data_IF_204061154675
#
_entry.id   IF_204061154675
#
_cell.length_a   1.000
_cell.length_b   1.000
_cell.length_c   1.000
_cell.angle_alpha   90.00
_cell.angle_beta   90.00
_cell.angle_gamma   90.00
#
_symmetry.space_group_name_H-M   'P 1'
#
loop_
_entity.id
_entity.type
_entity.pdbx_description
1 polymer ?
#
# COMPACT_ATOMS: atom_id res chain seq x y z
N UNK A 1 -37.64 -24.16 47.75
CA UNK A 1 -36.10 -23.93 47.69
C UNK A 1 -35.69 -24.21 46.04
N UNK A 2 -36.53 -24.97 45.44
CA UNK A 2 -36.33 -25.41 43.98
C UNK A 2 -36.57 -24.53 42.95
N UNK A 3 -37.56 -23.91 42.83
CA UNK A 3 -38.18 -22.49 42.05
C UNK A 3 -36.92 -21.71 42.05
N UNK A 4 -36.83 -21.09 43.23
CA UNK A 4 -35.91 -20.01 43.26
C UNK A 4 -34.19 -20.52 42.80
N UNK A 5 -33.62 -21.58 43.19
CA UNK A 5 -32.35 -22.06 42.32
C UNK A 5 -32.76 -21.73 41.01
N UNK A 6 -33.48 -22.60 40.22
CA UNK A 6 -33.96 -22.75 39.20
C UNK A 6 -33.46 -20.92 38.34
N UNK A 7 -34.76 -20.07 38.66
CA UNK A 7 -34.77 -18.92 38.80
C UNK A 7 -33.31 -18.13 38.72
N UNK A 8 -32.44 -18.52 39.61
CA UNK A 8 -31.27 -17.68 40.19
C UNK A 8 -30.11 -18.28 38.55
N UNK A 9 -30.45 -19.82 38.80
CA UNK A 9 -29.64 -20.16 37.26
C UNK A 9 -29.83 -19.74 36.46
N UNK A 10 -31.35 -19.29 35.73
CA UNK A 10 -31.50 -18.92 34.56
C UNK A 10 -31.43 -17.15 34.62
N UNK A 11 -31.73 -16.57 35.77
CA UNK A 11 -31.11 -15.00 35.54
C UNK A 11 -29.27 -15.35 36.02
N UNK A 12 -28.45 -15.76 35.66
CA UNK A 12 -27.18 -15.74 35.85
C UNK A 12 -26.57 -16.36 34.10
N UNK A 13 -27.29 -17.39 33.42
CA UNK A 13 -27.51 -17.63 32.73
C UNK A 13 -27.37 -16.58 31.30
N UNK A 14 -28.84 -15.95 31.54
CA UNK A 14 -29.50 -14.49 30.82
C UNK A 14 -28.13 -13.83 30.68
N UNK A 15 -27.66 -13.49 31.85
CA UNK A 15 -26.83 -12.19 32.65
C UNK A 15 -25.45 -12.19 31.76
N UNK A 16 -24.95 -14.01 31.66
CA UNK A 16 -23.60 -13.86 30.87
C UNK A 16 -23.65 -14.18 29.40
N UNK A 17 -24.88 -14.52 28.72
CA UNK A 17 -25.17 -14.44 27.14
C UNK A 17 -25.38 -12.30 27.35
N UNK A 18 -26.06 -11.91 27.99
CA UNK A 18 -25.72 -10.25 27.57
C UNK A 18 -24.58 -9.92 27.81
N UNK A 19 -23.42 -9.76 28.62
CA UNK A 19 -22.76 -9.42 28.38
C UNK A 19 -21.42 -9.96 27.67
N UNK A 20 -21.74 -11.30 26.89
CA UNK A 20 -21.28 -11.96 26.00
C UNK A 20 -21.36 -10.93 24.34
N UNK A 21 -22.76 -10.39 24.19
CA UNK A 21 -23.15 -10.20 23.41
C UNK A 21 -22.84 -8.86 23.35
N UNK A 22 -22.71 -8.43 24.26
CA UNK A 22 -22.10 -6.79 24.43
C UNK A 22 -20.58 -6.93 24.20
N UNK A 23 -20.13 -7.77 24.86
CA UNK A 23 -18.58 -7.73 24.24
C UNK A 23 -18.15 -7.47 23.05
N UNK A 24 -19.13 -8.40 21.77
CA UNK A 24 -19.19 -9.14 20.89
C UNK A 24 -19.29 -7.25 20.17
N UNK A 25 -19.68 -6.44 20.04
CA UNK A 25 -20.22 -4.91 19.95
C UNK A 25 -19.17 -4.44 19.69
N UNK A 26 -18.62 -4.57 20.92
CA UNK A 26 -17.17 -3.57 21.22
C UNK A 26 -16.36 -3.78 20.80
N UNK A 27 -15.50 -5.45 20.15
CA UNK A 27 -14.33 -5.80 19.85
C UNK A 27 -14.65 -5.38 17.82
N UNK A 28 -15.66 -5.22 17.81
CA UNK A 28 -15.81 -4.71 16.29
C UNK A 28 -15.50 -3.53 15.72
N UNK A 29 -15.84 -2.24 16.47
CA UNK A 29 -16.03 -0.69 16.66
C UNK A 29 -14.16 -0.62 17.03
N UNK A 30 -13.14 -1.16 17.30
CA UNK A 30 -11.73 -1.30 16.97
C UNK A 30 -11.52 -1.18 16.25
N UNK A 31 -11.50 -1.97 15.47
CA UNK A 31 -11.48 -2.19 13.83
C UNK A 31 -11.63 -1.51 12.80
N UNK A 32 -12.86 -0.37 13.27
CA UNK A 32 -13.85 0.26 12.48
C UNK A 32 -12.53 2.05 12.78
N UNK A 33 -12.15 2.29 13.85
CA UNK A 33 -12.12 3.70 14.21
C UNK A 33 -10.48 4.02 13.24
N UNK A 34 -10.06 2.93 12.40
CA UNK A 34 -9.04 2.56 11.84
C UNK A 34 -9.22 3.37 10.26
N UNK A 35 -10.91 4.02 10.16
CA UNK A 35 -10.81 4.17 8.90
C UNK A 35 -11.97 5.07 8.54
N UNK A 36 -11.96 5.68 9.66
CA UNK A 36 -13.13 7.20 10.13
C UNK A 36 -12.31 7.98 11.03
N UNK A 37 -11.59 9.15 9.88
CA UNK A 37 -11.70 10.40 10.47
C UNK A 37 -10.15 10.64 9.25
N UNK A 38 -10.80 11.23 8.73
CA UNK A 38 -10.30 12.25 7.25
C UNK A 38 -11.62 12.65 6.12
N UNK A 39 -11.71 13.80 6.00
CA UNK A 39 -12.21 14.38 4.54
C UNK A 39 -10.70 13.72 3.61
N UNK A 40 -10.24 12.66 3.40
CA UNK A 40 -9.30 12.22 2.24
C UNK A 40 -9.92 12.74 1.44
N UNK A 41 -9.83 13.79 1.23
CA UNK A 41 -10.26 14.60 -0.60
C UNK A 41 -10.17 13.05 -1.99
N UNK A 42 -11.51 13.20 -2.35
CA UNK A 42 -11.09 11.80 -3.33
C UNK A 42 -10.47 11.76 -4.19
N UNK A 43 -9.21 10.70 -4.16
CA UNK A 43 -8.34 11.04 -5.49
C UNK A 43 -9.21 11.02 -7.14
N UNK A 44 -9.24 11.81 -7.36
CA UNK A 44 -9.85 12.13 -8.49
C UNK A 44 -9.29 12.24 -9.93
N UNK A 45 -7.75 12.96 -9.47
CA UNK A 45 -6.85 13.26 -10.43
C UNK A 45 -6.39 12.11 -11.03
N UNK A 46 -6.20 12.48 -12.90
CA UNK A 46 -5.72 11.68 -13.33
C UNK A 46 -4.14 10.54 -12.87
N UNK A 47 -3.60 12.00 -12.35
CA UNK A 47 -1.89 11.69 -11.50
C UNK A 47 -2.49 10.47 -10.43
N UNK A 48 -3.67 11.03 -9.47
CA UNK A 48 -3.71 9.97 -8.55
C UNK A 48 -4.01 8.73 -9.23
N UNK A 49 -4.94 8.70 -9.86
CA UNK A 49 -5.63 7.30 -10.02
C UNK A 49 -4.03 6.63 -10.98
N UNK A 50 -2.84 7.37 -11.59
CA UNK A 50 -2.73 6.35 -12.01
C UNK A 50 -1.37 6.20 -11.13
N UNK A 51 -1.11 6.84 -9.95
CA UNK A 51 -0.06 6.46 -8.98
C UNK A 51 -0.66 5.52 -8.07
N UNK A 52 -1.97 5.02 -8.11
CA UNK A 52 -2.90 3.99 -7.24
C UNK A 52 -2.73 3.23 -8.09
N UNK A 53 -2.99 3.42 -9.31
CA UNK A 53 -2.84 1.81 -9.94
C UNK A 53 -1.51 1.05 -10.53
N UNK A 54 -0.24 2.25 -10.55
CA UNK A 54 1.74 1.31 -10.26
C UNK A 54 1.72 0.99 -9.08
N UNK A 55 0.84 1.46 -7.67
CA UNK A 55 0.84 1.10 -6.37
C UNK A 55 0.32 -0.40 -6.44
N UNK A 56 -0.65 -0.52 -6.52
CA UNK A 56 -1.56 -1.65 -6.39
C UNK A 56 -0.93 -2.71 -7.29
N UNK A 57 -0.67 -2.56 -8.49
CA UNK A 57 0.39 -3.89 -9.28
C UNK A 57 1.52 -4.29 -8.43
N UNK A 58 1.74 -3.74 -7.89
CA UNK A 58 3.47 -4.29 -6.91
C UNK A 58 2.91 -4.87 -5.74
N UNK A 59 1.69 -4.67 -5.33
CA UNK A 59 0.71 -5.20 -3.67
C UNK A 59 0.39 -6.32 -3.96
N UNK A 60 0.92 -7.89 -3.37
CA UNK A 60 0.45 -8.94 -3.16
C UNK A 60 -0.49 -9.21 -1.55
N UNK A 61 -1.53 -8.77 -1.74
CA UNK A 61 -2.76 -8.91 -1.54
C UNK A 61 -3.35 -10.67 -0.19
N UNK A 62 -2.40 -11.33 -0.73
CA UNK A 62 -2.52 -12.59 -0.03
C UNK A 62 -1.15 -12.58 0.99
N UNK A 63 -0.47 -11.63 0.91
CA UNK A 63 0.53 -11.88 2.41
C UNK A 63 -0.12 -10.82 3.35
N UNK A 64 -0.34 -11.33 4.50
CA UNK A 64 -0.68 -10.01 6.09
C UNK A 64 0.33 -9.03 5.92
N UNK A 65 0.23 -7.60 5.85
CA UNK A 65 1.19 -6.68 5.79
C UNK A 65 2.16 -7.18 7.87
N UNK A 66 1.13 -7.25 8.49
CA UNK A 66 2.32 -7.85 9.72
C UNK A 66 2.59 -8.47 9.92
N UNK A 67 2.35 -9.56 9.02
CA UNK A 67 3.50 -10.93 9.11
C UNK A 67 4.78 -10.68 8.01
N UNK A 68 4.86 -10.01 6.60
CA UNK A 68 5.55 -10.14 5.79
C UNK A 68 5.50 -8.53 5.25
N UNK A 69 5.59 -7.39 5.59
CA UNK A 69 5.24 -6.13 4.65
C UNK A 69 6.37 -6.01 3.41
N UNK A 70 7.40 -6.73 3.70
CA UNK A 70 8.01 -6.69 2.12
C UNK A 70 7.28 -7.29 1.02
N UNK A 71 7.13 -8.61 1.56
CA UNK A 71 6.25 -9.45 0.37
C UNK A 71 4.79 -9.18 0.22
N UNK A 72 4.16 -8.59 1.19
CA UNK A 72 3.06 -7.82 0.78
C UNK A 72 2.98 -6.56 -0.31
N UNK A 73 4.06 -5.39 0.32
CA UNK A 73 3.72 -4.20 -1.12
C UNK A 73 4.65 -4.66 -2.04
N UNK A 74 5.62 -5.31 -2.23
CA UNK A 74 6.39 -5.98 -3.44
C UNK A 74 6.31 -7.07 -3.66
N UNK A 75 5.67 -8.18 -3.22
CA UNK A 75 5.17 -9.83 -4.03
C UNK A 75 4.86 -9.95 -5.11
N UNK A 76 3.86 -9.07 -5.54
CA UNK A 76 3.59 -9.16 -7.22
C UNK A 76 4.65 -8.29 -8.19
N UNK A 77 5.58 -7.64 -7.66
CA UNK A 77 6.39 -6.88 -8.34
C UNK A 77 7.46 -7.94 -8.50
N UNK A 78 7.96 -8.90 -7.27
CA UNK A 78 9.00 -9.93 -7.50
C UNK A 78 8.38 -11.07 -8.34
N UNK A 79 7.53 -11.60 -8.31
CA UNK A 79 6.72 -12.30 -9.01
C UNK A 79 6.60 -12.14 -10.67
N UNK A 80 6.62 -10.84 -10.99
CA UNK A 80 6.44 -10.32 -12.34
C UNK A 80 7.65 -9.57 -13.26
N UNK A 81 8.88 -9.17 -12.02
CA UNK A 81 10.38 -9.03 -12.44
C UNK A 81 10.82 -9.89 -13.47
N UNK A 82 11.44 -9.25 -14.00
CA UNK A 82 12.36 -9.84 -15.36
C UNK A 82 13.90 -9.29 -15.04
N UNK A 83 14.48 -9.82 -14.79
CA UNK A 83 15.98 -9.40 -14.68
C UNK A 83 16.71 -9.69 -16.28
N UNK A 84 17.53 -8.38 -16.90
CA UNK A 84 17.94 -8.69 -17.79
C UNK A 84 19.09 -9.35 -17.71
N UNK A 85 19.49 -10.47 -18.30
CA UNK A 85 21.01 -10.87 -17.99
C UNK A 85 22.13 -9.84 -18.41
N UNK A 86 22.12 -8.88 -18.70
CA UNK A 86 22.92 -7.66 -18.11
C UNK A 86 23.27 -6.99 -17.46
N UNK A 87 22.21 -7.27 -16.11
CA UNK A 87 22.18 -6.63 -14.62
C UNK A 87 22.10 -7.35 -13.65
N UNK A 88 22.79 -7.03 -13.07
CA UNK A 88 23.03 -8.02 -11.83
C UNK A 88 21.90 -7.35 -10.53
N UNK A 89 21.41 -6.63 -10.50
CA UNK A 89 20.05 -6.27 -9.87
C UNK A 89 18.91 -5.22 -10.78
N UNK A 90 17.38 -6.09 -10.37
CA UNK A 90 16.51 -4.86 -10.88
C UNK A 90 15.59 -4.15 -9.41
N UNK A 91 15.70 -3.33 -9.54
CA UNK A 91 15.03 -2.09 -8.96
C UNK A 91 13.64 -1.25 -8.96
N UNK A 92 12.58 -0.34 -8.14
CA UNK A 92 11.79 0.15 -8.73
C UNK A 92 12.54 1.31 -9.57
N UNK A 93 13.50 1.94 -9.29
CA UNK A 93 14.33 3.23 -9.87
C UNK A 93 14.83 3.07 -11.21
N UNK A 94 14.90 1.91 -11.59
CA UNK A 94 15.44 1.06 -12.77
C UNK A 94 15.03 2.20 -14.16
N UNK A 95 13.77 2.34 -14.49
CA UNK A 95 13.30 2.86 -15.61
C UNK A 95 13.34 4.57 -15.16
N UNK A 96 13.74 4.54 -13.84
CA UNK A 96 13.85 5.84 -13.86
C UNK A 96 15.32 6.16 -13.96
N UNK A 97 16.63 5.84 -13.90
CA UNK A 97 17.75 5.58 -14.19
C UNK A 97 18.14 5.60 -16.14
N UNK A 98 17.33 4.68 -16.74
CA UNK A 98 17.32 4.46 -18.36
C UNK A 98 16.60 5.77 -18.42
N UNK A 99 15.56 6.31 -17.96
CA UNK A 99 14.70 7.84 -18.22
C UNK A 99 16.06 8.93 -18.35
N UNK A 100 16.44 9.02 -17.06
CA UNK A 100 17.38 10.12 -17.03
C UNK A 100 18.76 9.98 -18.04
N UNK A 101 19.47 8.86 -17.98
CA UNK A 101 20.69 8.36 -18.88
C UNK A 101 19.93 8.74 -20.05
N UNK A 102 19.12 8.46 -20.87
CA UNK A 102 18.45 9.02 -22.05
C UNK A 102 18.11 10.38 -22.71
N UNK A 103 17.73 11.08 -21.60
CA UNK A 103 17.64 12.36 -21.47
C UNK A 103 18.55 13.33 -21.55
N UNK A 104 19.85 12.75 -20.42
CA UNK A 104 21.49 13.34 -20.71
C UNK A 104 21.93 13.00 -21.92
N UNK A 105 21.83 11.78 -22.33
CA UNK A 105 22.06 11.60 -24.15
C UNK A 105 21.79 12.30 -25.06
N UNK A 106 20.17 12.51 -24.84
CA UNK A 106 19.97 13.32 -26.17
C UNK A 106 20.10 14.92 -26.14
N UNK A 107 19.93 15.22 -24.98
CA UNK A 107 20.93 16.90 -24.28
C UNK A 107 22.81 17.02 -25.05
N UNK A 108 23.37 15.74 -24.79
CA UNK A 108 24.75 15.77 -25.11
C UNK A 108 24.65 15.30 -26.69
N UNK A 109 24.41 14.94 -27.34
CA UNK A 109 24.00 14.65 -28.54
C UNK A 109 23.26 15.87 -29.84
N UNK A 110 23.46 17.18 -28.69
CA UNK A 110 22.46 17.99 -29.69
C UNK A 110 23.52 18.76 -30.72
N UNK A 111 23.01 18.76 -31.84
CA UNK A 111 24.09 19.54 -33.10
C UNK A 111 25.34 20.78 -32.60
N UNK A 112 25.95 20.39 -32.63
CA UNK A 112 27.57 21.82 -32.19
C UNK A 112 27.29 22.84 -32.53
N UNK A 113 26.19 23.15 -33.58
CA UNK A 113 26.58 24.29 -34.42
C UNK A 113 26.54 25.83 -33.56
N UNK A 114 26.51 25.72 -32.53
CA UNK A 114 26.83 26.66 -31.38
C UNK A 114 27.39 25.80 -30.11
N UNK A 115 27.71 24.39 -29.97
CA UNK A 115 27.75 23.73 -28.67
C UNK A 115 26.30 23.09 -28.07
N UNK A 116 26.18 22.46 -27.29
CA UNK A 116 25.33 21.69 -26.45
C UNK A 116 24.71 22.67 -25.75
N UNK A 117 23.21 22.67 -25.83
CA UNK A 117 22.67 23.92 -24.68
C UNK A 117 22.93 24.10 -23.74
N UNK A 118 23.17 22.77 -22.65
CA UNK A 118 23.56 22.67 -21.62
C UNK A 118 24.71 23.62 -20.92
N UNK A 119 26.26 23.49 -21.77
CA UNK A 119 27.00 24.29 -21.41
C UNK A 119 26.70 25.59 -21.60
N UNK A 120 26.11 26.14 -22.25
CA UNK A 120 25.63 27.42 -21.67
C UNK A 120 24.71 28.20 -20.87
N UNK A 121 23.91 27.19 -20.19
CA UNK A 121 23.17 27.45 -18.66
C UNK A 121 24.57 27.96 -17.37
N UNK A 122 25.72 27.36 -17.97
CA UNK A 122 26.55 27.53 -16.68
C UNK A 122 27.25 28.81 -16.52
N UNK A 123 27.04 29.31 -17.59
CA UNK A 123 27.12 31.26 -17.69
C UNK A 123 26.42 31.98 -16.79
#
# INVERSE_FOLDING_TARGET
FLTSMKANILYRSILLVLIILCCQTTLLDANKRIAKDSPMDDCTSKVCKKTVDLLLKNIDNNVHPCDDFYHYACGNFLKTAKIDPAKMRLTKFYDIEINRNKELKAVLEEPATNGPRVFKMVK
#
